data_IF_460072308484
#
_entry.id   IF_460072308484
#
_cell.length_a   1.000
_cell.length_b   1.000
_cell.length_c   1.000
_cell.angle_alpha   90.00
_cell.angle_beta   90.00
_cell.angle_gamma   90.00
#
_symmetry.space_group_name_H-M   'P 1'
#
loop_
_entity.id
_entity.type
_entity.pdbx_description
1 polymer ?
#
# COMPACT_ATOMS: atom_id res chain seq x y z
N UNK A 1 -2.91 2.95 -22.54
CA UNK A 1 -2.68 1.22 -22.27
C UNK A 1 -2.34 1.42 -20.49
N UNK A 2 -3.47 2.04 -19.60
CA UNK A 2 -5.01 1.40 -19.39
C UNK A 2 -4.81 0.09 -18.65
N UNK A 3 -4.83 0.13 -17.24
CA UNK A 3 -5.44 -1.09 -16.77
C UNK A 3 -4.28 -0.88 -15.39
N UNK A 4 -4.79 -0.35 -14.29
CA UNK A 4 -3.97 -0.43 -13.14
C UNK A 4 -5.75 -0.55 -11.88
N UNK A 5 -6.29 -2.05 -12.20
CA UNK A 5 -7.43 -2.56 -11.62
C UNK A 5 -7.23 -2.57 -10.18
N UNK A 6 -8.23 -2.92 -9.85
CA UNK A 6 -8.77 -3.16 -8.26
C UNK A 6 -7.12 -4.80 -7.54
N UNK A 7 -6.65 -4.49 -8.06
CA UNK A 7 -5.42 -5.86 -7.55
C UNK A 7 -4.81 -5.44 -6.27
N UNK A 8 -4.83 -3.96 -5.56
CA UNK A 8 -3.80 -3.52 -4.35
C UNK A 8 -4.79 -4.11 -3.24
N UNK A 9 -5.74 -4.57 -3.44
CA UNK A 9 -6.49 -5.24 -2.01
C UNK A 9 -6.50 -6.30 -1.75
N UNK A 10 -6.73 -7.30 -3.30
CA UNK A 10 -6.77 -8.58 -3.58
C UNK A 10 -5.55 -9.00 -3.81
N UNK A 11 -3.97 -8.90 -4.05
CA UNK A 11 -2.94 -10.04 -3.73
C UNK A 11 -2.29 -10.40 -2.41
N UNK A 12 -2.77 -9.14 -2.05
CA UNK A 12 -1.88 -9.66 -0.38
C UNK A 12 -2.53 -11.27 0.25
N UNK A 13 -3.50 -11.75 0.00
CA UNK A 13 -4.45 -13.03 0.40
C UNK A 13 -3.85 -14.41 -0.61
N UNK A 14 -3.22 -14.17 -1.92
CA UNK A 14 -2.83 -14.95 -2.97
C UNK A 14 -1.67 -16.37 -2.95
N UNK A 15 -0.95 -15.43 -1.94
CA UNK A 15 0.46 -15.81 -1.71
C UNK A 15 1.03 -16.89 -0.93
N UNK A 16 -0.20 -17.71 -0.55
CA UNK A 16 -0.42 -19.52 0.21
C UNK A 16 -0.98 -19.94 -0.93
N UNK A 17 -0.33 -20.17 -1.63
CA UNK A 17 -0.67 -21.83 -2.63
C UNK A 17 0.49 -22.84 -2.35
N UNK A 18 0.39 -23.96 -1.56
CA UNK A 18 1.44 -25.06 -1.66
C UNK A 18 1.33 -25.70 -2.77
N UNK A 19 2.49 -26.30 -3.59
CA UNK A 19 2.30 -27.04 -4.49
C UNK A 19 1.57 -27.87 -4.83
N UNK A 20 1.05 -28.12 -6.22
CA UNK A 20 0.39 -29.69 -6.13
C UNK A 20 1.17 -31.20 -6.05
N UNK A 21 1.68 -31.41 -4.93
CA UNK A 21 1.99 -33.11 -4.93
C UNK A 21 1.38 -33.99 -5.38
N UNK A 22 1.51 -34.35 -6.44
CA UNK A 22 0.76 -35.49 -6.61
C UNK A 22 1.12 -36.72 -5.98
N UNK A 23 0.28 -37.14 -5.30
CA UNK A 23 0.62 -38.49 -4.32
C UNK A 23 -0.89 -39.35 -4.29
N UNK A 24 -0.65 -40.96 -3.88
CA UNK A 24 -2.01 -41.55 -4.26
C UNK A 24 -2.85 -41.74 -3.06
N UNK A 25 -4.50 -41.93 -3.80
CA UNK A 25 -4.91 -42.15 -3.06
C UNK A 25 -5.18 -43.23 -1.68
N UNK A 26 -5.21 -43.19 -0.45
CA UNK A 26 -5.86 -43.95 0.61
C UNK A 26 -6.97 -43.11 0.63
N UNK A 27 -8.19 -43.80 1.17
CA UNK A 27 -9.80 -43.36 1.42
C UNK A 27 -9.72 -42.86 2.86
N UNK A 28 -8.64 -42.49 3.88
CA UNK A 28 -8.47 -41.82 4.79
C UNK A 28 -8.33 -40.22 4.75
N UNK A 29 -7.77 -39.90 3.19
CA UNK A 29 -7.65 -38.54 3.23
C UNK A 29 -8.84 -37.43 2.87
N UNK A 30 -9.87 -37.96 3.10
CA UNK A 30 -11.19 -37.71 2.67
C UNK A 30 -12.01 -36.05 3.46
N UNK A 31 -11.12 -36.62 4.39
CA UNK A 31 -11.98 -35.55 5.71
C UNK A 31 -11.35 -34.20 5.70
N UNK A 32 -9.77 -34.09 5.63
CA UNK A 32 -8.77 -33.13 5.47
C UNK A 32 -8.69 -32.60 4.02
N UNK A 33 -9.59 -32.99 2.84
CA UNK A 33 -9.55 -32.55 1.93
C UNK A 33 -10.43 -31.25 2.01
N UNK A 34 -11.72 -31.69 2.46
CA UNK A 34 -13.57 -31.11 2.62
C UNK A 34 -13.26 -29.85 3.77
N UNK A 35 -12.34 -30.09 4.67
CA UNK A 35 -12.66 -29.43 5.27
C UNK A 35 -11.10 -28.45 5.41
N UNK A 36 -10.31 -28.54 4.46
CA UNK A 36 -9.48 -27.22 3.31
C UNK A 36 -10.25 -26.71 2.36
N UNK A 37 -11.01 -26.70 1.50
CA UNK A 37 -12.30 -26.80 0.74
C UNK A 37 -13.11 -25.23 1.37
N UNK A 38 -13.52 -25.95 2.53
CA UNK A 38 -14.37 -24.83 3.36
C UNK A 38 -13.85 -23.66 4.07
N UNK A 39 -12.64 -23.85 4.26
CA UNK A 39 -11.45 -22.75 4.79
C UNK A 39 -10.87 -21.73 4.03
N UNK A 40 -10.65 -22.32 2.54
CA UNK A 40 -10.44 -21.99 1.53
C UNK A 40 -11.71 -20.94 0.78
N UNK A 41 -12.67 -21.47 0.72
CA UNK A 41 -13.83 -20.88 0.41
C UNK A 41 -14.48 -19.80 1.41
N UNK A 42 -13.96 -19.70 2.55
CA UNK A 42 -14.46 -19.40 3.36
C UNK A 42 -13.54 -18.17 3.17
N UNK A 43 -12.45 -17.88 3.16
CA UNK A 43 -11.06 -16.90 3.33
C UNK A 43 -11.32 -16.16 1.87
N UNK A 44 -11.81 -17.19 0.91
CA UNK A 44 -12.45 -16.44 -0.18
C UNK A 44 -13.55 -15.22 -0.33
N UNK A 45 -14.17 -15.66 -0.03
CA UNK A 45 -15.67 -15.18 0.79
C UNK A 45 -16.00 -13.89 1.36
N UNK A 46 -14.43 -14.06 2.30
CA UNK A 46 -14.15 -13.00 3.18
C UNK A 46 -13.61 -12.25 2.86
N UNK A 47 -12.80 -12.10 1.46
CA UNK A 47 -11.99 -11.37 0.82
C UNK A 47 -12.85 -10.85 -0.32
N UNK A 48 -14.22 -11.23 -0.89
CA UNK A 48 -14.41 -10.88 -2.19
C UNK A 48 -15.81 -9.79 -1.49
N UNK A 49 -16.20 -9.88 0.17
CA UNK A 49 -17.34 -9.34 0.59
C UNK A 49 -16.70 -7.44 -0.28
N UNK A 50 -18.55 -7.22 -0.80
CA UNK A 50 -18.21 -6.05 -1.19
C UNK A 50 -17.41 -5.14 -2.26
N UNK A 51 -17.22 -6.20 -3.07
CA UNK A 51 -16.05 -6.23 -4.49
C UNK A 51 -16.60 -5.28 -5.47
N UNK A 52 -17.97 -5.53 -5.80
CA UNK A 52 -18.55 -4.42 -6.57
C UNK A 52 -18.81 -3.15 -6.29
N UNK A 53 -18.63 -2.61 -4.95
CA UNK A 53 -18.89 -1.43 -4.02
C UNK A 53 -17.40 -0.62 -4.19
N UNK A 54 -16.28 -1.35 -3.54
CA UNK A 54 -14.77 -0.79 -4.59
C UNK A 54 -15.00 -0.26 -5.56
N UNK A 55 -15.11 -1.00 -6.45
CA UNK A 55 -15.00 -0.64 -8.09
C UNK A 55 -15.88 0.96 -8.54
N UNK A 56 -17.24 0.68 -7.73
CA UNK A 56 -17.82 1.75 -7.22
C UNK A 56 -17.22 2.98 -6.96
N UNK A 57 -16.74 2.68 -6.14
CA UNK A 57 -16.10 3.79 -4.99
C UNK A 57 -15.26 4.34 -5.85
N UNK A 58 -14.01 3.86 -6.42
CA UNK A 58 -13.06 4.52 -7.49
C UNK A 58 -13.32 5.53 -8.51
N UNK A 59 -15.06 4.85 -9.28
CA UNK A 59 -15.65 5.31 -10.46
C UNK A 59 -16.20 6.93 -9.86
N UNK A 60 -16.55 6.72 -8.62
CA UNK A 60 -16.84 8.20 -8.15
C UNK A 60 -16.13 9.13 -7.51
N UNK A 61 -14.86 8.58 -7.11
CA UNK A 61 -13.92 9.30 -6.62
C UNK A 61 -12.95 10.13 -8.06
N UNK A 62 -12.87 9.25 -8.69
CA UNK A 62 -12.72 9.84 -10.29
C UNK A 62 -13.81 10.99 -10.76
N UNK A 63 -14.80 10.33 -10.54
CA UNK A 63 -16.10 11.24 -11.36
C UNK A 63 -16.90 13.08 -10.30
N UNK A 64 -15.84 12.54 -9.14
CA UNK A 64 -16.35 13.47 -7.91
C UNK A 64 -15.23 14.28 -8.08
N UNK A 65 -14.23 14.02 -7.59
CA UNK A 65 -12.86 14.43 -7.00
C UNK A 65 -12.73 15.40 -7.71
N UNK A 66 -11.50 16.32 -7.17
CA UNK A 66 -11.20 17.50 -7.80
C UNK A 66 -9.35 17.10 -8.88
N UNK A 67 -9.44 16.70 -9.85
CA UNK A 67 -8.29 15.70 -10.18
C UNK A 67 -7.05 16.65 -10.25
N UNK A 68 -7.09 17.92 -10.67
CA UNK A 68 -6.00 18.95 -10.52
C UNK A 68 -5.55 18.15 -9.14
N UNK A 69 -6.05 18.76 -8.25
CA UNK A 69 -5.98 18.85 -6.51
C UNK A 69 -4.86 17.36 -6.22
N UNK A 70 -5.62 16.60 -6.87
CA UNK A 70 -5.57 14.67 -6.72
C UNK A 70 -4.04 14.63 -6.78
N UNK A 71 -4.01 15.07 -8.12
CA UNK A 71 -2.09 15.34 -9.30
C UNK A 71 -1.81 15.92 -8.02
N UNK A 72 -1.74 16.84 -7.38
CA UNK A 72 -0.66 17.44 -6.53
C UNK A 72 -0.40 17.03 -5.17
N UNK A 73 -1.57 16.45 -4.48
CA UNK A 73 -0.98 15.13 -3.42
C UNK A 73 -0.45 13.94 -4.06
N UNK A 74 -0.49 13.02 -5.06
CA UNK A 74 -0.14 12.43 -5.95
C UNK A 74 1.79 12.53 -5.91
N UNK A 75 2.00 13.52 -6.23
CA UNK A 75 3.22 14.32 -6.73
C UNK A 75 3.87 13.87 -4.93
N UNK A 76 3.06 14.73 -4.11
CA UNK A 76 3.74 14.59 -2.86
C UNK A 76 3.35 13.22 -1.72
N UNK A 77 3.52 12.14 -3.00
CA UNK A 77 3.96 10.64 -2.25
C UNK A 77 2.40 10.14 -1.54
N UNK A 78 1.19 10.87 -1.74
CA UNK A 78 0.21 9.91 -1.54
C UNK A 78 -0.29 9.19 -2.76
N UNK A 79 -1.10 7.92 -2.22
CA UNK A 79 -1.60 7.15 -3.14
C UNK A 79 -2.66 7.64 -3.76
N UNK A 80 -2.78 7.39 -5.50
CA UNK A 80 -3.97 8.11 -6.42
C UNK A 80 -5.66 7.78 -5.71
N UNK A 81 -5.62 6.54 -5.30
CA UNK A 81 -6.49 6.69 -4.29
C UNK A 81 -6.89 7.57 -3.18
N UNK A 82 -6.21 7.53 -2.39
CA UNK A 82 -6.18 8.56 -0.99
C UNK A 82 -6.03 9.86 -1.54
N UNK A 83 -5.53 10.80 -2.51
CA UNK A 83 -5.14 11.85 -3.30
C UNK A 83 -6.73 12.22 -3.74
N UNK A 84 -7.85 11.06 -4.48
CA UNK A 84 -9.16 11.58 -5.49
C UNK A 84 -9.93 11.82 -4.38
N UNK A 85 -9.79 10.43 -3.01
CA UNK A 85 -10.58 10.76 -1.90
C UNK A 85 -10.70 11.80 -1.03
N UNK A 86 -9.52 11.89 -0.82
CA UNK A 86 -9.58 13.92 -0.48
C UNK A 86 -9.64 14.69 -1.00
N UNK A 87 -10.01 14.74 -1.98
CA UNK A 87 -10.60 15.84 -2.65
C UNK A 87 -11.93 15.57 -3.34
N UNK A 88 -12.62 14.84 -2.52
CA UNK A 88 -13.94 14.35 -2.77
C UNK A 88 -15.09 15.57 -1.62
N UNK A 89 -15.99 15.91 -2.58
CA UNK A 89 -17.13 16.59 -1.50
C UNK A 89 -17.22 15.93 -0.25
N UNK A 90 -17.92 16.26 1.09
CA UNK A 90 -17.81 16.10 2.03
C UNK A 90 -18.69 14.92 2.39
N UNK A 91 -19.98 15.11 1.53
CA UNK A 91 -21.13 14.10 1.55
C UNK A 91 -20.69 12.36 0.85
N UNK A 92 -19.43 12.50 -0.36
CA UNK A 92 -18.97 11.31 -0.68
C UNK A 92 -18.08 11.04 0.58
N UNK A 93 -16.97 11.54 0.70
CA UNK A 93 -16.23 11.47 2.24
C UNK A 93 -16.99 10.82 3.32
N UNK A 94 -17.77 11.24 3.83
CA UNK A 94 -18.62 10.24 5.07
C UNK A 94 -19.34 8.88 4.17
N UNK A 95 -19.83 8.98 2.90
CA UNK A 95 -20.83 7.57 2.77
C UNK A 95 -19.43 6.68 2.20
N UNK A 96 -18.41 6.81 1.86
CA UNK A 96 -17.06 5.92 1.12
C UNK A 96 -16.34 5.68 2.69
N UNK A 97 -16.08 6.86 3.83
CA UNK A 97 -15.48 6.11 4.79
C UNK A 97 -16.28 5.09 5.49
N UNK A 98 -17.50 5.41 5.28
CA UNK A 98 -18.72 4.57 6.64
C UNK A 98 -18.90 2.91 6.00
N UNK A 99 -18.91 2.77 4.58
CA UNK A 99 -18.65 1.88 3.78
C UNK A 99 -17.49 0.69 3.74
N UNK A 100 -16.25 1.68 4.09
CA UNK A 100 -14.81 1.28 3.83
C UNK A 100 -14.68 0.47 5.05
N UNK A 101 -14.50 1.69 5.86
CA UNK A 101 -15.13 0.83 7.94
C UNK A 101 -16.07 -0.36 7.92
N UNK A 102 -16.90 -0.47 7.22
CA UNK A 102 -18.01 -1.43 7.41
C UNK A 102 -17.55 -2.69 6.87
N UNK A 103 -17.51 -2.69 5.94
CA UNK A 103 -16.63 -3.68 4.81
C UNK A 103 -14.98 -4.34 5.64
N UNK A 104 -14.30 -3.16 5.98
CA UNK A 104 -13.07 -4.21 7.24
C UNK A 104 -13.49 -4.40 8.29
N UNK A 105 -14.38 -4.01 9.22
CA UNK A 105 -15.42 -4.84 10.24
C UNK A 105 -15.62 -6.34 9.96
N UNK A 106 -16.28 -6.15 8.84
CA UNK A 106 -16.44 -7.57 8.35
C UNK A 106 -15.80 -8.70 7.33
N UNK A 107 -14.86 -8.03 7.04
CA UNK A 107 -13.93 -8.70 6.53
C UNK A 107 -12.88 -9.24 7.56
N UNK A 108 -12.78 -8.68 8.77
CA UNK A 108 -11.64 -9.02 9.99
C UNK A 108 -12.35 -9.91 11.07
N UNK A 109 -14.01 -9.56 11.47
CA UNK A 109 -14.72 -10.88 11.71
C UNK A 109 -14.82 -11.81 10.80
N UNK A 110 -14.72 -11.85 9.33
CA UNK A 110 -14.80 -13.07 9.19
C UNK A 110 -13.42 -14.16 8.96
N UNK A 111 -12.60 -12.94 9.40
CA UNK A 111 -10.63 -13.55 9.35
C UNK A 111 -11.08 -14.07 10.63
N UNK A 112 -11.37 -13.32 11.67
CA UNK A 112 -10.95 -14.12 13.22
C UNK A 112 -12.04 -15.37 13.91
N UNK A 113 -13.35 -15.91 12.61
CA UNK A 113 -14.06 -16.71 12.43
C UNK A 113 -13.12 -18.43 11.67
N UNK A 114 -12.71 -17.62 10.55
CA UNK A 114 -11.74 -18.85 10.23
C UNK A 114 -10.32 -18.68 9.98
N UNK A 115 -9.39 -18.06 10.62
CA UNK A 115 -7.82 -17.87 10.74
C UNK A 115 -7.51 -17.91 12.19
N UNK A 116 -8.74 -17.88 13.37
CA UNK A 116 -8.52 -17.50 14.78
C UNK A 116 -7.98 -15.61 15.09
N UNK A 117 -8.66 -15.56 16.11
CA UNK A 117 -8.26 -13.96 16.85
C UNK A 117 -6.89 -13.29 16.98
N UNK A 118 -6.25 -14.60 17.21
CA UNK A 118 -4.58 -13.86 17.38
C UNK A 118 -3.78 -13.87 15.95
N UNK A 119 -4.40 -14.59 15.15
CA UNK A 119 -3.73 -13.73 13.86
C UNK A 119 -4.60 -13.07 13.18
N UNK A 120 -5.69 -13.07 13.39
CA UNK A 120 -6.60 -11.63 12.92
C UNK A 120 -5.87 -10.66 13.88
N UNK A 121 -5.67 -10.72 14.98
CA UNK A 121 -5.05 -9.28 15.96
C UNK A 121 -3.29 -8.88 15.25
N UNK A 122 -2.55 -10.05 14.89
CA UNK A 122 -1.50 -9.57 14.11
C UNK A 122 -0.93 -8.67 12.79
N UNK A 123 -2.60 -9.12 12.27
CA UNK A 123 -3.03 -9.23 10.76
C UNK A 123 -3.17 -7.41 11.22
N UNK A 124 -4.10 -7.36 11.94
CA UNK A 124 -4.61 -5.41 12.11
C UNK A 124 -3.09 -4.96 12.42
N UNK A 125 -2.15 -5.24 13.56
CA UNK A 125 -0.80 -4.62 13.60
C UNK A 125 -0.07 -4.60 12.88
N UNK A 126 0.26 -5.38 11.52
CA UNK A 126 0.68 -5.92 10.52
C UNK A 126 0.07 -4.32 9.74
N UNK A 127 -1.01 -4.25 9.00
CA UNK A 127 -1.74 -3.50 8.28
C UNK A 127 -1.70 -1.89 8.90
N UNK A 128 -1.65 -1.94 10.27
CA UNK A 128 -1.28 -0.66 11.07
C UNK A 128 0.54 -0.15 10.58
N UNK A 129 1.12 -0.59 9.92
CA UNK A 129 2.60 -0.09 9.25
C UNK A 129 2.69 0.36 8.23
N UNK A 130 1.33 0.79 7.50
CA UNK A 130 0.89 1.20 6.51
C UNK A 130 0.15 2.18 6.76
N UNK A 131 0.38 3.69 6.33
CA UNK A 131 0.35 4.73 6.70
C UNK A 131 -1.57 4.73 6.22
N UNK A 132 -2.11 4.63 5.54
CA UNK A 132 -3.37 4.49 5.31
C UNK A 132 -4.58 3.50 5.94
N UNK A 133 -3.99 2.40 6.44
CA UNK A 133 -4.59 1.31 7.14
C UNK A 133 -4.32 1.87 8.47
N UNK A 134 -3.54 1.88 9.16
CA UNK A 134 -3.14 3.25 10.26
C UNK A 134 -4.08 4.38 10.39
N UNK A 135 -4.27 5.24 9.58
CA UNK A 135 -5.16 6.34 9.32
C UNK A 135 -6.85 6.10 9.61
N UNK A 136 -7.23 4.75 8.95
CA UNK A 136 -8.41 4.17 8.75
C UNK A 136 -8.58 3.33 10.39
N UNK A 137 -7.77 2.85 10.82
CA UNK A 137 -8.16 2.08 12.23
C UNK A 137 -7.82 3.20 13.53
N UNK A 138 -7.40 4.22 13.58
CA UNK A 138 -6.76 4.88 14.17
C UNK A 138 -7.92 6.22 14.57
N UNK A 139 -8.41 6.40 13.24
CA UNK A 139 -9.01 7.95 13.09
C UNK A 139 -10.65 7.52 12.43
N UNK A 140 -9.91 7.37 11.17
CA UNK A 140 -11.55 7.27 9.87
C UNK A 140 -12.96 6.18 10.66
N UNK A 141 -12.02 4.95 10.91
CA UNK A 141 -13.35 4.65 11.56
C UNK A 141 -13.62 4.20 13.01
N UNK A 142 -13.12 5.56 13.78
CA UNK A 142 -13.13 5.62 15.18
C UNK A 142 -14.30 6.93 15.67
N UNK A 143 -13.59 8.11 14.68
CA UNK A 143 -14.08 9.36 14.27
C UNK A 143 -15.22 9.77 13.64
N UNK A 144 -16.26 9.83 13.79
CA UNK A 144 -17.04 9.46 12.08
C UNK A 144 -17.35 11.42 11.32
N UNK A 145 -16.69 12.09 12.02
CA UNK A 145 -16.31 13.31 11.82
C UNK A 145 -15.20 13.93 11.22
N UNK A 146 -14.24 13.25 11.21
CA UNK A 146 -12.42 13.32 10.88
C UNK A 146 -12.77 13.33 9.50
N UNK A 147 -12.79 12.87 8.81
CA UNK A 147 -12.68 12.91 7.31
C UNK A 147 -13.31 13.93 6.57
N UNK A 148 -14.78 14.42 6.80
CA UNK A 148 -14.99 15.72 6.92
C UNK A 148 -14.42 16.99 7.12
N UNK A 149 -14.00 16.76 7.88
CA UNK A 149 -13.46 17.88 8.59
C UNK A 149 -11.51 18.09 8.74
N UNK A 150 -10.95 17.01 8.96
CA UNK A 150 -9.43 16.74 8.63
C UNK A 150 -9.10 17.16 6.72
N UNK A 151 -9.45 15.76 6.00
CA UNK A 151 -8.98 15.25 5.02
C UNK A 151 -9.95 16.37 3.68
N UNK A 152 -10.88 16.56 4.34
CA UNK A 152 -11.78 18.08 3.44
C UNK A 152 -10.67 19.20 3.34
N UNK A 153 -10.48 19.65 4.45
CA UNK A 153 -9.10 20.80 4.45
C UNK A 153 -7.87 20.84 3.30
N UNK A 154 -7.15 19.07 3.74
CA UNK A 154 -6.09 18.74 2.93
C UNK A 154 -6.44 18.92 1.66
N UNK A 155 -7.66 18.28 0.87
CA UNK A 155 -8.00 18.10 -0.69
C UNK A 155 -8.42 19.39 -1.30
N UNK A 156 -9.20 20.42 -0.36
CA UNK A 156 -9.10 22.21 -0.94
C UNK A 156 -8.24 22.67 -1.01
N UNK A 157 -8.83 23.58 -1.92
CA UNK A 157 -7.35 24.57 -2.36
C UNK A 157 -5.82 23.98 -2.60
N UNK A 158 -5.42 22.80 -2.89
CA UNK A 158 -4.04 21.75 -2.58
C UNK A 158 -3.52 22.97 -3.67
N UNK A 159 -3.89 23.33 -4.89
CA UNK A 159 -2.88 24.17 -5.34
C UNK A 159 -2.21 25.26 -4.88
N UNK A 160 -3.42 25.76 -3.94
CA UNK A 160 -3.14 27.28 -3.22
C UNK A 160 -2.26 26.79 -2.02
N UNK A 161 -2.18 25.70 -1.44
CA UNK A 161 -1.39 25.86 -0.03
C UNK A 161 -0.05 24.86 -0.78
N UNK A 162 -0.05 24.15 -1.62
CA UNK A 162 1.62 23.15 -2.15
C UNK A 162 2.08 24.28 -3.31
N UNK A 163 1.55 25.25 -3.61
CA UNK A 163 2.76 25.83 -4.28
C UNK A 163 4.28 26.58 -4.16
N UNK A 164 4.45 26.96 -3.00
CA UNK A 164 5.67 27.32 -2.48
C UNK A 164 6.00 25.88 -2.03
N UNK A 165 5.61 24.85 -1.93
CA UNK A 165 6.41 23.55 -1.88
C UNK A 165 6.77 23.23 -3.28
N UNK A 166 6.17 23.70 -4.52
CA UNK A 166 6.17 22.88 -6.13
C UNK A 166 7.40 22.59 -6.81
N UNK A 167 8.15 23.17 -6.47
CA UNK A 167 9.93 22.97 -6.88
C UNK A 167 10.12 21.34 -6.36
N UNK A 168 10.41 21.29 -4.52
CA UNK A 168 10.37 20.41 -3.95
C UNK A 168 9.73 19.14 -4.20
N UNK A 169 8.03 19.00 -4.37
CA UNK A 169 7.31 18.12 -4.75
C UNK A 169 7.57 17.80 -5.98
N UNK A 170 8.00 18.50 -7.08
CA UNK A 170 8.23 17.96 -8.37
C UNK A 170 9.64 17.72 -8.25
N UNK A 171 10.25 18.01 -7.99
CA UNK A 171 11.51 17.17 -7.87
C UNK A 171 11.93 16.03 -7.33
N UNK A 172 11.32 15.81 -6.44
CA UNK A 172 10.45 14.40 -5.77
C UNK A 172 9.86 13.92 -6.74
N UNK A 173 8.92 13.79 -7.13
CA UNK A 173 8.09 13.44 -8.12
C UNK A 173 8.40 12.35 -9.12
N UNK A 174 9.45 13.48 -10.50
CA UNK A 174 10.09 13.49 -11.54
C UNK A 174 11.06 11.55 -10.88
N UNK A 175 11.62 12.26 -10.10
CA UNK A 175 12.78 11.11 -9.65
C UNK A 175 12.16 9.81 -8.90
N UNK A 176 11.12 10.18 -8.22
CA UNK A 176 10.18 8.51 -7.53
C UNK A 176 9.94 7.61 -8.86
N UNK A 177 9.24 8.55 -9.78
CA UNK A 177 9.00 7.76 -11.20
C UNK A 177 9.77 6.89 -11.69
N UNK A 178 10.83 8.25 -12.29
CA UNK A 178 11.76 7.61 -12.77
C UNK A 178 13.08 6.15 -12.03
N UNK A 179 13.39 6.27 -10.05
CA UNK A 179 13.67 5.26 -10.03
C UNK A 179 12.91 3.91 -9.49
N UNK A 180 11.33 3.95 -9.49
CA UNK A 180 10.68 3.15 -9.64
C UNK A 180 10.52 2.13 -10.82
N UNK A 181 11.23 2.98 -11.69
CA UNK A 181 11.23 2.45 -13.16
C UNK A 181 12.19 1.03 -12.88
N UNK A 182 13.29 1.89 -12.75
CA UNK A 182 14.91 1.19 -12.68
C UNK A 182 15.11 0.15 -11.85
N UNK A 183 14.15 0.41 -10.54
CA UNK A 183 13.72 -0.57 -9.47
C UNK A 183 13.20 -1.81 -9.81
N UNK A 184 11.76 -1.84 -10.69
CA UNK A 184 11.01 -2.43 -11.21
C UNK A 184 12.18 -3.47 -12.53
N UNK A 185 12.67 -2.63 -13.16
CA UNK A 185 13.79 -3.36 -14.38
C UNK A 185 14.96 -4.25 -13.91
N UNK A 186 15.25 -3.88 -12.60
CA UNK A 186 16.58 -4.62 -11.76
C UNK A 186 16.49 -5.62 -11.21
N UNK A 187 15.11 -5.30 -10.43
CA UNK A 187 14.42 -6.47 -9.80
C UNK A 187 14.24 -7.90 -11.04
N UNK A 188 13.24 -7.49 -12.08
CA UNK A 188 12.72 -8.59 -12.96
C UNK A 188 14.07 -9.13 -13.55
N UNK A 189 15.35 -7.93 -13.35
CA UNK A 189 15.73 -8.59 -14.80
C UNK A 189 16.69 -9.86 -13.61
N UNK A 190 16.98 -9.66 -11.98
CA UNK A 190 17.36 -10.53 -11.80
C UNK A 190 16.51 -11.67 -11.29
N UNK A 191 15.68 -12.03 -11.55
CA UNK A 191 14.46 -12.67 -10.95
C UNK A 191 14.66 -13.58 -12.35
N UNK A 192 14.86 -13.05 -13.74
CA UNK A 192 14.25 -13.62 -14.65
C UNK A 192 15.88 -14.68 -15.24
N UNK A 193 17.41 -13.77 -14.74
CA UNK A 193 18.52 -14.41 -15.04
C UNK A 193 18.86 -15.66 -14.20
N UNK A 194 18.01 -15.92 -13.31
CA UNK A 194 17.76 -16.91 -11.78
C UNK A 194 17.01 -18.13 -12.63
N UNK A 195 15.66 -17.64 -12.87
CA UNK A 195 14.87 -18.47 -13.42
C UNK A 195 15.42 -19.15 -14.89
N UNK A 196 16.54 -18.51 -15.53
CA UNK A 196 16.77 -18.71 -17.17
C UNK A 196 18.54 -19.70 -16.52
N UNK A 197 18.55 -19.34 -15.22
CA UNK A 197 19.96 -20.16 -14.94
C UNK A 197 19.53 -22.05 -15.17
N UNK A 198 20.44 -22.58 -16.23
CA UNK A 198 20.57 -23.99 -16.16
C UNK A 198 21.45 -25.01 -14.81
N UNK A 199 22.12 -24.13 -14.29
CA UNK A 199 22.84 -24.91 -13.54
C UNK A 199 22.00 -24.53 -12.09
N UNK A 200 22.63 -25.37 -10.97
CA UNK A 200 21.87 -25.42 -9.70
C UNK A 200 22.94 -24.56 -8.82
N UNK A 201 23.68 -23.86 -8.93
CA UNK A 201 24.47 -23.35 -8.52
C UNK A 201 23.71 -21.71 -7.45
N UNK A 202 23.32 -22.75 -6.42
CA UNK A 202 22.54 -21.51 -5.32
C UNK A 202 23.49 -20.43 -4.68
N UNK A 203 24.77 -20.66 -5.38
CA UNK A 203 25.89 -19.80 -4.29
C UNK A 203 25.79 -18.42 -5.73
N UNK A 204 26.11 -18.68 -7.03
CA UNK A 204 25.88 -17.52 -8.03
C UNK A 204 24.33 -16.99 -8.17
N UNK A 205 23.38 -17.69 -7.40
CA UNK A 205 22.19 -17.23 -7.60
C UNK A 205 21.92 -15.94 -6.44
N UNK A 206 22.67 -15.87 -5.37
CA UNK A 206 22.41 -15.44 -4.25
C UNK A 206 23.49 -14.21 -4.70
N UNK A 207 24.72 -14.27 -5.39
CA UNK A 207 25.10 -13.04 -5.97
C UNK A 207 24.73 -12.01 -6.93
N UNK A 208 23.93 -12.78 -7.58
CA UNK A 208 23.07 -12.30 -8.95
C UNK A 208 21.88 -11.30 -7.64
N UNK A 209 21.39 -11.98 -6.76
CA UNK A 209 20.26 -11.07 -6.33
C UNK A 209 20.73 -9.93 -5.02
N UNK A 210 22.04 -10.65 -4.02
CA UNK A 210 22.25 -9.55 -3.56
C UNK A 210 23.09 -8.53 -4.11
N UNK A 211 23.52 -8.39 -5.13
CA UNK A 211 24.29 -7.05 -6.05
C UNK A 211 22.67 -6.42 -6.08
N UNK A 212 21.54 -7.11 -6.92
CA UNK A 212 20.62 -6.51 -7.16
C UNK A 212 19.67 -5.42 -6.10
N UNK A 213 19.31 -6.17 -4.90
CA UNK A 213 18.94 -5.39 -4.10
C UNK A 213 19.97 -4.53 -3.06
N UNK A 214 21.35 -4.77 -3.06
CA UNK A 214 22.08 -3.35 -2.87
C UNK A 214 21.83 -2.38 -3.96
N UNK A 215 21.92 -2.32 -5.37
CA UNK A 215 21.40 -1.61 -6.42
C UNK A 215 20.27 -0.86 -5.96
N UNK A 216 19.29 -1.90 -5.63
CA UNK A 216 17.88 -1.16 -5.52
C UNK A 216 18.17 -0.15 -4.15
N UNK A 217 18.40 -0.79 -3.02
CA UNK A 217 18.04 -0.08 -1.68
C UNK A 217 19.10 1.37 -2.33
N UNK A 218 20.49 1.32 -2.94
CA UNK A 218 21.15 2.74 -3.01
C UNK A 218 19.99 3.69 -3.39
N UNK A 219 19.18 3.10 -4.96
CA UNK A 219 18.48 3.70 -5.98
C UNK A 219 17.23 4.52 -4.75
N UNK A 220 16.67 3.94 -3.83
CA UNK A 220 15.68 4.17 -2.63
C UNK A 220 16.59 5.27 -2.33
N UNK A 221 17.76 5.58 -1.30
CA UNK A 221 18.04 6.28 -1.00
C UNK A 221 18.51 7.34 -1.19
N UNK A 222 18.13 7.89 -2.54
CA UNK A 222 17.47 9.11 -3.32
C UNK A 222 16.46 9.55 -3.58
N UNK A 223 15.41 8.34 -3.84
CA UNK A 223 14.11 8.89 -3.18
C UNK A 223 13.75 9.44 -1.55
N UNK A 224 14.24 8.71 -1.03
CA UNK A 224 14.04 8.94 0.60
C UNK A 224 14.34 10.34 0.95
N UNK A 225 15.97 10.73 0.22
CA UNK A 225 16.41 11.99 0.54
C UNK A 225 15.30 12.99 0.05
N UNK A 226 14.91 12.90 -1.24
CA UNK A 226 14.38 13.93 -1.71
C UNK A 226 12.36 14.26 -1.12
N UNK A 227 12.14 12.59 -0.78
CA UNK A 227 10.91 12.48 0.06
C UNK A 227 11.22 13.67 1.59
N UNK A 228 11.93 13.14 2.10
CA UNK A 228 12.16 14.05 3.71
C UNK A 228 12.67 15.49 3.05
N UNK A 229 12.38 16.20 2.18
CA UNK A 229 13.13 17.92 1.60
C UNK A 229 11.38 17.94 1.54
N UNK A 230 10.52 17.39 0.48
CA UNK A 230 9.65 17.59 -0.17
C UNK A 230 8.53 17.75 1.18
N UNK A 231 8.57 16.26 1.95
CA UNK A 231 8.11 16.06 3.68
C UNK A 231 8.02 17.65 4.35
N UNK A 232 9.23 18.00 4.47
CA UNK A 232 9.19 18.98 5.45
C UNK A 232 9.16 20.10 5.40
N UNK A 233 8.67 20.69 3.80
CA UNK A 233 7.86 21.76 2.74
C UNK A 233 6.43 21.62 3.16
N UNK A 234 6.07 20.18 2.68
CA UNK A 234 4.33 20.10 2.83
C UNK A 234 3.66 20.07 3.89
N UNK A 235 4.18 19.37 4.98
CA UNK A 235 4.04 19.53 6.39
C UNK A 235 4.11 20.95 7.30
N UNK A 236 4.54 21.67 6.72
CA UNK A 236 4.87 23.00 6.88
C UNK A 236 3.66 23.47 6.56
N UNK A 237 3.38 23.77 5.15
CA UNK A 237 1.95 24.03 4.27
C UNK A 237 0.64 23.96 5.04
N UNK A 238 0.72 22.74 5.16
CA UNK A 238 -0.42 21.76 5.85
C UNK A 238 -0.75 22.26 7.31
N UNK A 239 0.30 22.48 8.47
CA UNK A 239 0.17 22.97 9.61
C UNK A 239 -0.28 24.11 9.21
N UNK A 240 0.12 25.23 8.95
CA UNK A 240 -0.05 26.79 8.65
C UNK A 240 -1.66 27.12 8.00
N UNK A 241 -1.47 25.71 7.00
CA UNK A 241 -2.97 26.12 6.21
C UNK A 241 -4.45 25.55 7.50
N UNK A 242 -4.05 24.13 7.27
CA UNK A 242 -5.24 22.90 8.13
C UNK A 242 -5.03 22.83 9.67
N UNK A 243 -3.80 22.77 10.27
CA UNK A 243 -3.63 22.58 11.46
C UNK A 243 -3.01 21.18 11.61
N UNK A 244 -2.47 21.26 12.95
CA UNK A 244 -1.34 20.00 13.20
C UNK A 244 -2.01 18.66 13.15
N UNK A 245 -3.82 18.23 13.19
CA UNK A 245 -4.22 17.45 13.37
C UNK A 245 -3.94 16.79 11.92
N UNK A 246 -4.72 17.35 10.64
CA UNK A 246 -4.23 17.93 9.11
C UNK A 246 -2.98 17.46 9.06
N UNK A 247 -1.99 18.05 9.47
CA UNK A 247 -0.48 17.67 9.20
C UNK A 247 -0.18 16.71 10.06
N UNK A 248 -1.07 15.90 10.79
CA UNK A 248 -0.50 14.57 11.48
C UNK A 248 -1.28 13.47 10.63
N UNK A 249 -2.17 13.88 10.11
CA UNK A 249 -2.97 12.44 9.23
C UNK A 249 -2.18 12.70 8.09
N UNK A 250 -2.19 13.38 7.36
CA UNK A 250 -1.00 13.69 5.76
C UNK A 250 -0.05 13.00 6.14
N UNK A 251 1.19 13.55 7.27
CA UNK A 251 2.51 12.69 7.32
C UNK A 251 2.32 11.20 7.46
N UNK A 252 1.52 10.65 8.44
CA UNK A 252 1.10 9.31 8.52
C UNK A 252 0.52 8.92 7.35
N UNK A 253 -0.33 9.30 6.95
CA UNK A 253 -0.60 9.09 4.87
C UNK A 253 0.49 8.87 4.53
N UNK A 254 1.43 9.33 4.17
CA UNK A 254 2.65 9.26 2.83
C UNK A 254 3.82 9.07 3.78
N UNK A 255 4.33 8.93 5.24
CA UNK A 255 4.88 7.96 5.49
C UNK A 255 5.34 6.90 6.16
N UNK A 256 4.33 6.64 6.89
CA UNK A 256 4.03 4.76 7.79
C UNK A 256 4.17 4.14 6.75
N UNK A 257 5.27 3.55 6.66
CA UNK A 257 5.44 2.15 5.45
C UNK A 257 6.00 2.64 4.48
N UNK A 258 6.35 3.40 4.19
CA UNK A 258 6.91 4.29 2.89
C UNK A 258 7.22 3.35 1.85
N UNK A 259 8.40 2.55 2.83
CA UNK A 259 9.84 1.78 1.59
C UNK A 259 8.64 0.77 1.46
N UNK A 260 7.56 -0.31 2.43
CA UNK A 260 6.72 -1.08 1.91
C UNK A 260 6.05 -0.54 0.50
N UNK A 261 5.31 0.38 0.49
CA UNK A 261 4.65 0.76 -0.49
C UNK A 261 5.08 1.13 -1.29
N UNK A 262 6.82 1.96 -1.46
CA UNK A 262 7.35 1.78 -2.74
C UNK A 262 8.02 0.50 -3.79
N UNK A 263 8.25 -0.44 -2.31
CA UNK A 263 8.45 -1.86 -3.42
C UNK A 263 7.30 -2.56 -3.90
N UNK A 264 6.45 -1.84 -2.98
CA UNK A 264 5.53 -3.40 -3.27
C UNK A 264 5.13 -4.36 -2.82
N UNK A 265 4.30 -5.39 -2.20
CA UNK A 265 4.54 -6.55 -1.20
C UNK A 265 5.73 -7.59 -1.88
N UNK A 266 5.90 -8.16 -2.86
CA UNK A 266 6.46 -8.92 -3.09
C UNK A 266 8.26 -8.55 -3.20
N UNK A 267 8.51 -7.25 -3.42
CA UNK A 267 10.30 -6.65 -3.21
C UNK A 267 10.13 -6.98 -1.83
N UNK A 268 9.10 -6.21 -1.06
CA UNK A 268 9.44 -5.92 0.66
C UNK A 268 9.77 -7.02 1.39
N UNK A 269 8.89 -7.87 0.66
CA UNK A 269 8.75 -9.56 1.05
C UNK A 269 10.53 -10.18 1.16
N UNK A 270 11.07 -9.73 0.06
CA UNK A 270 12.53 -10.30 -0.40
C UNK A 270 12.93 -9.37 0.44
N UNK A 271 13.22 -8.26 0.95
CA UNK A 271 14.17 -7.47 1.36
C UNK A 271 13.86 -7.41 2.81
N UNK A 272 12.71 -8.03 3.36
CA UNK A 272 12.46 -8.55 4.85
C UNK A 272 13.12 -9.85 5.20
N UNK A 273 12.93 -10.72 4.31
CA UNK A 273 13.10 -12.13 4.80
C UNK A 273 14.36 -12.58 4.43
N UNK A 274 15.28 -11.81 3.84
CA UNK A 274 16.49 -11.55 3.28
C UNK A 274 17.51 -10.93 4.02
N UNK A 275 16.17 -9.97 4.87
CA UNK A 275 17.00 -9.01 5.71
C UNK A 275 18.00 -8.05 5.20
N UNK A 276 17.61 -7.49 4.21
CA UNK A 276 18.56 -6.86 2.97
C UNK A 276 18.87 -5.51 3.83
N UNK A 277 20.04 -4.70 3.98
CA UNK A 277 20.09 -3.52 4.54
C UNK A 277 19.24 -2.10 3.65
N UNK A 278 18.62 -1.23 4.77
CA UNK A 278 18.08 0.00 3.47
C UNK A 278 19.28 0.88 4.19
N UNK A 279 18.82 1.53 2.92
CA UNK A 279 19.93 3.11 3.19
C UNK A 279 19.31 3.74 3.91
N UNK A 280 20.34 4.33 4.58
CA UNK A 280 20.82 5.21 5.47
C UNK A 280 20.02 6.60 5.34
N UNK A 281 19.50 7.12 4.47
CA UNK A 281 18.58 7.54 3.92
C UNK A 281 17.51 7.72 4.15
N UNK A 282 16.70 6.51 4.35
CA UNK A 282 15.37 6.09 4.34
C UNK A 282 15.32 5.54 5.78
N UNK A 283 16.36 5.79 6.53
CA UNK A 283 15.82 5.89 8.41
C UNK A 283 15.15 6.69 8.85
N UNK A 284 14.31 6.15 9.75
CA UNK A 284 12.33 7.03 9.98
C UNK A 284 11.74 6.84 9.05
N UNK A 285 11.76 6.37 8.16
CA UNK A 285 10.37 6.55 6.81
C UNK A 285 9.71 4.79 6.69
#
# INVERSE_FOLDING_TARGET
>A
PNGWSAEVVAVELQQLKPDPLRLRIDEDECVIYFRNSYYLDGLEQCNNIDREWTDHVQEEALRYGHVENAVWLEKAGMKEFTALFMTLPPYHMDRIAKAACSKHEKQLTCGAEYEGVETTRKRIEDLKKIGNHKMMFEKECRDLGFVTTVYQCVGSDVNGWIQPCSEQVNNYSAIRDSVNQRISTTYDTAVQKIKNAESADTHEHLKVFERAMSSIAWLEGSKCGLFKQMRVCVLRQILETCGPEAMKAFNTSISVGYLRTERRERLNLDFEVFNYPVHPNCVGL
#
